data_IF_174263214530
#
_entry.id   IF_174263214530
#
_cell.length_a   1.000
_cell.length_b   1.000
_cell.length_c   1.000
_cell.angle_alpha   90.00
_cell.angle_beta   90.00
_cell.angle_gamma   90.00
#
_symmetry.space_group_name_H-M   'P 1'
#
loop_
_entity.id
_entity.type
_entity.pdbx_description
1 polymer ?
#
# COMPACT_ATOMS: atom_id res chain seq x y z
N UNK A 1 71.45 -1.60 -41.46
CA UNK A 1 70.53 -2.66 -41.92
C UNK A 1 69.26 -2.42 -40.63
N UNK A 2 68.68 -1.60 -41.33
CA UNK A 2 67.07 -1.07 -40.41
C UNK A 2 65.84 -2.05 -40.80
N UNK A 3 65.57 -3.06 -39.87
CA UNK A 3 64.31 -4.02 -40.66
C UNK A 3 62.91 -2.99 -39.96
N UNK A 4 62.41 -2.18 -41.17
CA UNK A 4 60.90 -1.42 -40.72
C UNK A 4 59.82 -3.16 -40.82
N UNK A 5 59.40 -2.89 -39.87
CA UNK A 5 58.49 -4.27 -39.24
C UNK A 5 56.90 -2.68 -39.67
N UNK A 6 56.55 -3.08 -41.14
CA UNK A 6 55.59 -2.58 -40.96
C UNK A 6 54.36 -4.03 -40.31
N UNK A 7 53.68 -2.77 -39.68
CA UNK A 7 52.56 -3.82 -38.91
C UNK A 7 51.52 -3.65 -39.83
N UNK A 8 51.34 -4.76 -40.45
CA UNK A 8 50.11 -4.64 -41.19
C UNK A 8 49.16 -5.08 -40.38
N UNK A 9 47.89 -3.89 -39.95
CA UNK A 9 46.62 -3.42 -39.36
C UNK A 9 45.93 -4.64 -40.44
N UNK A 10 45.51 -5.17 -40.64
CA UNK A 10 43.69 -5.62 -41.50
C UNK A 10 43.00 -4.74 -40.93
N UNK A 11 43.00 -4.28 -41.79
CA UNK A 11 41.65 -2.86 -41.96
C UNK A 11 40.43 -3.52 -41.81
N UNK A 12 39.63 -3.60 -40.47
CA UNK A 12 38.31 -3.71 -40.39
C UNK A 12 38.08 -2.90 -41.34
N UNK A 13 36.77 -3.08 -42.49
CA UNK A 13 36.18 -2.50 -43.17
C UNK A 13 35.05 -1.15 -42.42
N UNK A 14 35.28 -0.91 -42.84
CA UNK A 14 34.79 0.83 -41.90
C UNK A 14 33.00 0.44 -41.61
N UNK A 15 32.44 -0.12 -43.39
CA UNK A 15 31.30 -0.53 -43.02
C UNK A 15 30.82 -1.52 -41.82
N UNK A 16 31.61 -2.42 -41.60
CA UNK A 16 31.76 -3.87 -40.64
C UNK A 16 31.53 -3.24 -39.50
N UNK A 17 32.46 -2.15 -39.09
CA UNK A 17 32.48 -1.82 -37.70
C UNK A 17 31.32 -0.55 -36.96
N UNK A 18 31.18 0.03 -38.38
CA UNK A 18 29.41 0.66 -37.95
C UNK A 18 28.02 0.17 -37.80
N UNK A 19 28.29 -1.39 -38.15
CA UNK A 19 27.39 -2.22 -38.44
C UNK A 19 27.48 -2.95 -36.81
N UNK A 20 28.62 -2.72 -36.45
CA UNK A 20 28.81 -3.60 -35.10
C UNK A 20 28.43 -2.78 -34.50
N UNK A 21 28.75 -1.44 -34.16
CA UNK A 21 28.63 -0.20 -33.26
C UNK A 21 27.24 -0.16 -33.37
N UNK A 22 26.58 0.20 -34.13
CA UNK A 22 24.53 0.31 -34.12
C UNK A 22 24.08 -0.51 -33.85
N UNK A 23 24.66 -1.99 -33.71
CA UNK A 23 23.89 -3.12 -33.48
C UNK A 23 23.91 -3.79 -32.11
N UNK A 24 24.95 -3.11 -31.18
CA UNK A 24 25.19 -2.90 -29.88
C UNK A 24 24.46 -1.84 -29.25
N UNK A 25 24.50 -0.72 -29.85
CA UNK A 25 23.69 0.36 -29.37
C UNK A 25 22.35 0.05 -29.53
N UNK A 26 21.58 -0.67 -30.23
CA UNK A 26 20.62 -1.18 -30.45
C UNK A 26 19.94 -2.53 -29.34
N UNK A 27 20.84 -3.07 -29.29
CA UNK A 27 20.60 -3.87 -27.80
C UNK A 27 20.93 -3.32 -26.38
N UNK A 28 21.72 -2.59 -26.76
CA UNK A 28 21.41 -1.63 -24.89
C UNK A 28 20.63 -0.79 -24.98
N UNK A 29 19.77 -0.16 -26.00
CA UNK A 29 18.45 0.29 -26.02
C UNK A 29 17.29 -0.75 -25.60
N UNK A 30 17.17 -1.77 -26.23
CA UNK A 30 16.32 -2.69 -26.02
C UNK A 30 16.76 -3.09 -23.98
N UNK A 31 17.64 -3.30 -23.94
CA UNK A 31 17.87 -4.27 -22.72
C UNK A 31 17.74 -2.84 -21.92
N UNK A 32 17.93 -1.36 -22.13
CA UNK A 32 17.43 -0.49 -21.40
C UNK A 32 15.40 -0.35 -20.76
N UNK A 33 15.45 -0.26 -21.89
CA UNK A 33 13.75 -0.33 -22.21
C UNK A 33 13.26 -1.30 -21.49
N UNK A 34 13.83 -2.69 -21.45
CA UNK A 34 13.39 -3.82 -20.41
C UNK A 34 13.64 -3.59 -19.32
N UNK A 35 14.30 -2.81 -18.41
CA UNK A 35 15.22 -2.85 -17.32
C UNK A 35 14.34 -2.02 -16.75
N UNK A 36 13.58 -0.69 -17.80
CA UNK A 36 12.22 0.43 -17.17
C UNK A 36 11.36 -0.30 -16.59
N UNK A 37 10.47 -1.02 -17.06
CA UNK A 37 9.27 -1.45 -17.61
C UNK A 37 9.48 -2.74 -15.94
N UNK A 38 10.56 -3.29 -16.15
CA UNK A 38 11.08 -4.49 -14.85
C UNK A 38 10.82 -3.25 -13.92
N UNK A 39 11.42 -1.89 -13.88
CA UNK A 39 11.51 -0.69 -12.32
C UNK A 39 10.15 -0.51 -11.69
N UNK A 40 8.99 -0.24 -13.32
CA UNK A 40 7.48 0.25 -13.08
C UNK A 40 6.72 -1.21 -12.22
N UNK A 41 7.32 -2.14 -12.71
CA UNK A 41 6.14 -3.57 -12.36
C UNK A 41 6.62 -3.11 -10.33
N UNK A 42 8.10 -3.14 -10.18
CA UNK A 42 8.36 -3.10 -9.07
C UNK A 42 8.10 -2.07 -8.23
N UNK A 43 7.67 -0.79 -8.60
CA UNK A 43 7.40 0.47 -8.04
C UNK A 43 5.63 0.04 -7.57
N UNK A 44 4.56 -0.37 -8.56
CA UNK A 44 3.43 -0.82 -8.76
C UNK A 44 3.16 -1.93 -6.90
N UNK A 45 4.21 -2.52 -7.00
CA UNK A 45 4.14 -3.46 -6.50
C UNK A 45 4.14 -2.83 -4.77
N UNK A 46 4.78 -1.91 -5.00
CA UNK A 46 5.81 -0.57 -3.38
C UNK A 46 4.07 0.06 -3.58
N UNK A 47 4.00 0.25 -4.25
CA UNK A 47 2.59 1.26 -3.68
C UNK A 47 1.38 0.52 -3.95
N UNK A 48 1.17 -0.53 -3.90
CA UNK A 48 -0.17 -0.97 -3.87
C UNK A 48 -0.33 -1.82 -2.62
N UNK A 49 1.41 -2.03 -1.78
CA UNK A 49 1.44 -2.58 -0.53
C UNK A 49 0.87 -1.29 0.33
N UNK A 50 1.73 -0.64 0.01
CA UNK A 50 1.25 0.90 0.95
C UNK A 50 -0.16 1.27 1.20
N UNK A 51 -1.04 1.04 -0.62
CA UNK A 51 -2.37 1.39 -0.04
C UNK A 51 -3.37 0.28 0.41
N UNK A 52 -2.32 -0.70 -0.04
CA UNK A 52 -3.21 -2.12 1.20
C UNK A 52 -3.15 -1.70 2.75
N UNK A 53 -2.09 -1.25 3.38
CA UNK A 53 -1.43 -1.05 4.65
C UNK A 53 -2.69 0.13 5.40
N UNK A 54 -2.73 1.06 4.42
CA UNK A 54 -3.80 2.16 4.43
C UNK A 54 -5.03 2.13 4.74
N UNK A 55 -5.54 1.10 3.90
CA UNK A 55 -6.78 0.77 3.90
C UNK A 55 -6.86 -0.31 5.18
N UNK A 56 -6.03 -0.86 5.58
CA UNK A 56 -6.85 -1.88 6.83
C UNK A 56 -6.29 -1.20 7.56
N UNK A 57 -5.07 0.20 8.12
CA UNK A 57 -5.40 0.51 8.91
C UNK A 57 -6.52 1.60 9.35
N UNK A 58 -7.03 2.40 8.09
CA UNK A 58 -8.32 2.53 8.23
C UNK A 58 -9.79 2.38 8.76
N UNK A 59 -9.63 0.73 8.26
CA UNK A 59 -10.96 -0.33 8.41
C UNK A 59 -10.92 -0.20 9.89
N UNK A 60 -9.18 -0.80 10.78
CA UNK A 60 -9.42 -0.62 11.83
C UNK A 60 -9.98 -0.16 13.03
N UNK A 61 -9.46 1.91 12.29
CA UNK A 61 -10.04 2.49 12.85
C UNK A 61 -11.18 2.46 12.81
N UNK A 62 -11.99 1.71 11.85
CA UNK A 62 -13.48 1.95 11.93
C UNK A 62 -14.42 1.06 12.76
N UNK A 63 -13.98 -0.06 13.03
CA UNK A 63 -13.89 -1.28 13.86
C UNK A 63 -13.75 -0.25 15.25
N UNK A 64 -12.60 0.07 16.13
CA UNK A 64 -12.36 0.82 16.91
C UNK A 64 -13.65 1.67 17.50
N UNK A 65 -13.78 2.69 16.62
CA UNK A 65 -15.05 4.23 16.57
C UNK A 65 -16.27 3.33 16.69
N UNK A 66 -16.46 2.75 16.21
CA UNK A 66 -18.31 1.84 15.60
C UNK A 66 -18.52 1.32 17.54
N UNK A 67 -17.53 0.74 17.89
CA UNK A 67 -17.67 0.09 19.06
C UNK A 67 -17.73 0.67 20.21
N UNK A 68 -16.65 2.22 20.06
CA UNK A 68 -16.61 3.00 21.08
C UNK A 68 -17.66 3.48 21.02
N UNK A 69 -18.55 4.03 19.84
CA UNK A 69 -19.90 5.14 19.70
C UNK A 69 -20.94 4.24 20.43
N UNK A 70 -20.84 2.93 19.98
CA UNK A 70 -21.83 2.12 20.90
C UNK A 70 -21.74 1.62 22.43
N UNK A 71 -20.46 1.43 22.88
CA UNK A 71 -20.23 1.40 23.93
C UNK A 71 -20.75 3.35 24.70
N UNK A 72 -20.59 4.39 24.02
CA UNK A 72 -21.22 5.65 24.60
C UNK A 72 -22.98 5.62 24.80
N UNK A 73 -23.37 5.06 23.44
CA UNK A 73 -24.97 4.82 23.29
C UNK A 73 -25.48 4.46 24.83
N UNK A 74 -24.94 3.44 24.74
CA UNK A 74 -25.40 2.19 25.70
C UNK A 74 -24.73 3.04 26.91
N UNK A 75 -24.34 3.52 27.57
CA UNK A 75 -23.73 4.40 28.56
C UNK A 75 -24.46 5.47 28.81
N UNK A 76 -24.96 6.47 27.82
CA UNK A 76 -25.51 7.33 28.49
C UNK A 76 -27.10 7.11 27.92
N UNK A 77 -27.80 6.15 27.96
CA UNK A 77 -28.36 5.63 28.03
C UNK A 77 -28.95 5.02 29.39
N UNK A 78 -28.13 4.10 29.76
CA UNK A 78 -28.35 3.70 31.07
C UNK A 78 -28.01 4.91 32.32
N UNK A 79 -27.65 5.91 32.14
CA UNK A 79 -27.27 7.23 32.97
C UNK A 79 -28.43 8.08 32.38
N UNK A 80 -29.00 7.99 31.68
CA UNK A 80 -29.85 9.29 31.65
C UNK A 80 -31.74 9.04 31.13
N UNK A 81 -31.55 7.62 30.51
CA UNK A 81 -32.60 7.02 30.11
C UNK A 81 -33.70 7.92 28.93
N UNK A 82 -32.63 8.83 28.70
CA UNK A 82 -33.04 9.12 27.25
C UNK A 82 -33.27 8.44 26.03
N UNK A 83 -34.28 7.68 25.24
CA UNK A 83 -34.43 7.12 24.27
C UNK A 83 -33.43 7.75 22.93
N UNK A 84 -33.15 8.66 22.87
CA UNK A 84 -32.44 9.68 21.80
C UNK A 84 -31.13 8.30 21.72
N UNK A 85 -30.33 8.24 22.91
CA UNK A 85 -29.47 7.04 22.56
C UNK A 85 -29.35 6.06 22.32
N UNK A 86 -30.54 5.70 22.96
CA UNK A 86 -31.61 4.15 22.40
C UNK A 86 -31.21 3.83 20.53
N UNK A 87 -32.22 4.98 20.38
CA UNK A 87 -32.30 5.01 18.80
C UNK A 87 -31.07 5.40 17.98
N UNK A 88 -29.57 5.92 18.52
CA UNK A 88 -28.92 6.56 17.90
C UNK A 88 -27.73 5.10 17.93
N UNK A 89 -27.92 4.10 19.39
CA UNK A 89 -27.47 2.83 19.53
C UNK A 89 -27.88 1.73 18.07
N UNK A 90 -29.18 1.83 17.80
CA UNK A 90 -29.67 0.94 16.81
C UNK A 90 -29.36 1.70 15.32
N UNK A 91 -29.30 3.21 15.24
CA UNK A 91 -28.53 3.50 14.08
C UNK A 91 -27.53 2.62 13.39
N UNK A 92 -26.50 2.63 14.42
CA UNK A 92 -25.26 2.38 13.87
C UNK A 92 -25.40 0.88 13.58
N UNK A 93 -25.98 0.51 14.80
CA UNK A 93 -26.12 -1.53 13.86
C UNK A 93 -26.96 -1.52 12.95
N UNK A 94 -27.86 -1.07 12.36
CA UNK A 94 -28.64 -1.62 11.47
C UNK A 94 -28.58 -0.58 9.98
N UNK A 95 -27.91 1.06 10.41
CA UNK A 95 -27.68 2.13 8.96
C UNK A 95 -26.69 2.08 8.56
N UNK A 96 -25.75 2.59 9.81
CA UNK A 96 -24.40 2.90 9.78
C UNK A 96 -23.59 1.77 9.88
N UNK A 97 -23.46 0.72 10.18
CA UNK A 97 -23.09 -0.60 10.09
C UNK A 97 -21.43 -0.64 10.06
N UNK A 98 -20.85 0.26 10.81
CA UNK A 98 -19.06 0.88 10.40
C UNK A 98 -18.53 -0.72 10.91
N UNK A 99 -18.92 -1.35 11.80
CA UNK A 99 -17.83 -2.35 11.66
C UNK A 99 -18.06 -3.83 10.82
N UNK A 100 -19.37 -3.98 10.36
CA UNK A 100 -19.42 -5.07 9.58
C UNK A 100 -19.36 -4.83 7.90
N UNK A 101 -19.07 -3.18 7.40
CA UNK A 101 -18.58 -2.54 6.49
C UNK A 101 -17.35 -3.40 6.47
N UNK A 102 -16.30 -3.53 7.32
CA UNK A 102 -14.96 -3.60 7.06
C UNK A 102 -14.28 -5.04 7.30
N UNK A 103 -15.52 -5.85 7.62
CA UNK A 103 -15.27 -7.45 7.68
C UNK A 103 -15.52 -7.73 5.78
N UNK A 104 -16.28 -7.21 5.02
CA UNK A 104 -16.53 -7.21 3.60
C UNK A 104 -15.37 -6.80 3.09
N UNK A 105 -14.80 -5.64 3.34
CA UNK A 105 -13.98 -4.68 2.79
C UNK A 105 -12.13 -5.72 2.75
N UNK A 106 -12.08 -6.13 4.42
CA UNK A 106 -11.17 -6.71 4.52
C UNK A 106 -10.68 -8.38 3.77
N UNK A 107 -12.06 -8.88 3.52
CA UNK A 107 -11.84 -10.25 2.87
C UNK A 107 -11.16 -10.59 1.52
N UNK A 108 -10.99 -9.05 0.71
CA UNK A 108 -10.24 -8.95 -0.49
C UNK A 108 -9.15 -8.76 -0.28
N UNK A 109 -8.44 -8.71 1.31
CA UNK A 109 -7.16 -8.78 1.07
C UNK A 109 -6.23 -9.69 1.74
N UNK A 110 -4.81 -9.92 0.84
CA UNK A 110 -4.02 -11.17 0.98
C UNK A 110 -3.20 -10.66 2.44
N UNK A 111 -4.07 -11.29 4.07
CA UNK A 111 -3.39 -11.55 4.89
C UNK A 111 -3.46 -12.39 5.55
N UNK A 112 -2.28 -12.96 6.12
CA UNK A 112 -1.94 -13.74 6.83
C UNK A 112 -3.30 -14.35 7.89
N UNK A 113 -3.80 -15.49 7.81
CA UNK A 113 -4.76 -16.24 8.43
C UNK A 113 -4.49 -15.30 10.29
N UNK A 114 -3.22 -15.86 10.14
CA UNK A 114 -2.55 -15.40 11.77
C UNK A 114 -3.05 -13.78 12.31
N UNK A 115 -2.93 -13.12 11.26
CA UNK A 115 -3.47 -11.50 11.57
C UNK A 115 -4.56 -11.47 11.45
N UNK A 116 -5.35 -11.91 10.03
CA UNK A 116 -6.76 -12.16 10.36
C UNK A 116 -7.90 -12.66 11.54
N UNK A 117 -7.03 -13.49 12.46
CA UNK A 117 -7.56 -14.43 13.72
C UNK A 117 -7.56 -13.14 14.77
N UNK A 118 -6.98 -12.25 14.96
CA UNK A 118 -6.78 -10.73 15.71
C UNK A 118 -7.84 -10.11 15.39
N UNK A 119 -8.00 -9.84 14.57
CA UNK A 119 -9.33 -9.15 13.93
C UNK A 119 -10.88 -9.78 14.18
N UNK A 120 -10.90 -11.17 13.74
CA UNK A 120 -12.07 -12.01 14.14
C UNK A 120 -12.43 -11.70 15.27
N UNK A 121 -11.34 -12.35 15.97
CA UNK A 121 -11.67 -12.36 17.76
C UNK A 121 -12.00 -10.96 18.60
N UNK A 122 -11.36 -9.94 17.79
CA UNK A 122 -12.02 -8.53 18.15
C UNK A 122 -13.46 -8.28 17.71
N UNK A 123 -13.95 -8.78 16.60
CA UNK A 123 -15.37 -8.63 16.39
C UNK A 123 -16.15 -9.55 17.15
N UNK A 124 -15.71 -10.91 17.67
CA UNK A 124 -16.65 -11.79 18.04
C UNK A 124 -16.88 -11.45 19.82
N UNK A 125 -15.73 -11.06 20.18
CA UNK A 125 -15.74 -10.29 21.81
C UNK A 125 -16.52 -8.74 21.53
N UNK A 126 -16.56 -8.12 20.52
CA UNK A 126 -17.15 -7.11 20.17
C UNK A 126 -18.66 -7.40 20.03
N UNK A 127 -18.96 -8.54 19.24
CA UNK A 127 -20.44 -9.46 19.50
C UNK A 127 -20.70 -9.32 20.99
N UNK A 128 -20.27 -10.18 21.63
CA UNK A 128 -20.89 -10.60 23.01
C UNK A 128 -20.59 -9.66 23.96
N UNK A 129 -19.80 -8.31 23.87
CA UNK A 129 -19.92 -6.95 24.78
C UNK A 129 -21.20 -6.39 23.73
N UNK A 130 -22.09 -6.98 22.93
CA UNK A 130 -23.17 -5.84 22.20
C UNK A 130 -24.20 -7.21 23.07
N UNK A 131 -24.59 -8.31 23.63
CA UNK A 131 -25.35 -8.55 24.01
C UNK A 131 -25.39 -8.42 25.30
N UNK A 132 -24.27 -7.89 26.13
CA UNK A 132 -24.48 -7.03 27.89
C UNK A 132 -24.98 -5.82 27.53
N UNK A 133 -24.71 -5.39 26.64
CA UNK A 133 -25.15 -4.01 26.40
C UNK A 133 -26.59 -4.14 26.10
N UNK A 134 -27.06 -4.98 25.11
CA UNK A 134 -28.30 -5.10 25.21
C UNK A 134 -29.12 -5.72 26.26
N UNK A 135 -28.72 -6.65 27.10
CA UNK A 135 -29.44 -6.71 28.27
C UNK A 135 -29.56 -5.32 29.35
N UNK A 136 -28.42 -4.89 29.48
CA UNK A 136 -28.64 -3.51 30.50
C UNK A 136 -29.23 -3.12 29.69
N UNK A 137 -30.10 -2.21 28.35
CA UNK A 137 -30.99 -1.94 27.73
C UNK A 137 -32.44 -2.25 28.44
N UNK A 138 -32.41 -3.79 27.95
CA UNK A 138 -33.77 -4.40 29.05
C UNK A 138 -34.01 -4.14 30.35
N UNK A 139 -32.95 -4.35 30.74
CA UNK A 139 -33.19 -3.59 32.32
C UNK A 139 -33.75 -2.41 33.20
N UNK A 140 -33.48 -1.65 32.31
CA UNK A 140 -33.69 -0.16 31.82
C UNK A 140 -34.93 0.09 31.11
N UNK A 141 -35.51 -0.62 30.56
CA UNK A 141 -36.35 -0.66 29.79
C UNK A 141 -37.37 -0.96 30.86
N UNK A 142 -37.82 -1.91 31.87
CA UNK A 142 -37.83 -2.91 32.93
C UNK A 142 -38.54 -2.13 33.55
N UNK A 143 -37.59 -1.37 34.42
CA UNK A 143 -37.79 -0.50 35.25
C UNK A 143 -38.36 0.87 35.20
N UNK A 144 -38.35 0.79 33.61
CA UNK A 144 -38.90 2.60 33.48
C UNK A 144 -40.36 2.12 32.54
N UNK A 145 -40.83 0.87 32.50
CA UNK A 145 -41.81 0.74 31.45
C UNK A 145 -42.07 0.99 30.31
N UNK A 146 -40.27 0.64 29.55
CA UNK A 146 -40.60 1.21 28.17
C UNK A 146 -40.77 -0.06 27.49
N UNK A 147 -41.97 0.61 26.70
CA UNK A 147 -41.84 -0.43 24.79
C UNK A 147 -40.68 -0.53 24.00
N UNK A 148 -39.91 -1.79 23.85
CA UNK A 148 -39.01 -1.95 22.77
C UNK A 148 -39.47 -3.04 21.41
N UNK A 149 -40.78 -2.18 21.12
CA UNK A 149 -41.41 -2.90 20.46
C UNK A 149 -40.38 -2.89 18.66
N UNK A 150 -39.57 -1.38 18.72
CA UNK A 150 -39.31 -1.23 17.80
C UNK A 150 -37.42 -1.69 17.81
N UNK A 151 -37.29 -2.23 18.63
CA UNK A 151 -36.10 -2.63 18.89
C UNK A 151 -35.97 -4.24 19.06
N UNK A 152 -36.23 -5.13 18.13
CA UNK A 152 -36.65 -6.50 18.66
C UNK A 152 -35.61 -7.17 19.21
N UNK A 153 -34.53 -6.94 19.02
CA UNK A 153 -32.94 -7.66 19.93
C UNK A 153 -33.14 -7.43 21.21
N UNK A 154 -33.14 -6.28 21.67
CA UNK A 154 -33.72 -6.33 23.06
C UNK A 154 -35.02 -6.29 23.31
N UNK A 155 -36.24 -6.23 23.02
CA UNK A 155 -37.36 -6.60 23.06
C UNK A 155 -37.62 -8.24 23.55
N UNK A 156 -36.69 -9.24 22.59
CA UNK A 156 -36.58 -10.82 22.37
C UNK A 156 -35.76 -11.40 23.63
N UNK A 157 -35.49 -9.80 24.35
CA UNK A 157 -33.96 -10.55 25.66
C UNK A 157 -35.43 -10.78 26.95
N UNK A 158 -34.89 -12.10 27.64
CA UNK A 158 -35.46 -12.75 28.56
C UNK A 158 -34.72 -12.22 30.04
N UNK A 159 -35.11 -11.59 31.07
CA UNK A 159 -34.35 -11.22 31.94
C UNK A 159 -34.57 -12.63 32.65
N UNK A 160 -33.43 -12.63 33.91
CA UNK A 160 -33.48 -13.97 34.30
C UNK A 160 -34.31 -13.85 35.51
N UNK A 161 -34.66 -15.01 36.26
CA UNK A 161 -35.30 -14.87 37.36
C UNK A 161 -35.26 -13.68 38.36
N UNK A 162 -34.04 -13.69 38.91
CA UNK A 162 -33.29 -13.03 39.57
C UNK A 162 -33.55 -11.33 39.22
N UNK A 163 -33.60 -11.04 37.81
CA UNK A 163 -33.39 -9.94 37.77
C UNK A 163 -34.60 -9.05 37.78
N UNK A 164 -35.81 -10.45 36.99
CA UNK A 164 -37.08 -9.70 36.80
C UNK A 164 -37.38 -9.39 38.55
N UNK A 165 -36.95 -10.19 39.67
CA UNK A 165 -37.47 -9.26 40.83
C UNK A 165 -37.28 -8.34 41.54
N UNK A 166 -36.17 -7.98 40.70
CA UNK A 166 -35.60 -6.66 41.40
C UNK A 166 -36.44 -5.38 41.47
N UNK A 167 -36.31 -4.70 42.27
CA UNK A 167 -36.93 -3.34 42.30
C UNK A 167 -36.11 -2.38 41.03
N UNK A 168 -36.95 -1.59 40.33
CA UNK A 168 -36.58 -0.15 39.32
C UNK A 168 -35.19 0.20 39.95
N UNK A 169 -35.13 0.38 40.53
CA UNK A 169 -33.56 0.91 41.49
C UNK A 169 -32.78 0.15 41.40
N UNK A 170 -32.92 -1.46 41.57
CA UNK A 170 -31.85 -2.17 41.61
C UNK A 170 -31.64 -2.67 39.91
N UNK A 171 -32.63 -2.56 39.39
CA UNK A 171 -32.49 -3.19 37.38
C UNK A 171 -31.69 -1.68 37.18
N UNK A 172 -31.74 -0.67 37.40
CA UNK A 172 -30.74 0.79 36.95
C UNK A 172 -29.44 0.45 37.50
N UNK A 173 -29.70 0.07 38.60
CA UNK A 173 -27.82 -0.28 39.35
C UNK A 173 -27.45 -1.68 38.62
N UNK A 174 -27.93 -2.53 38.47
CA UNK A 174 -27.11 -3.60 37.74
C UNK A 174 -27.24 -3.52 36.09
N UNK A 175 -27.80 -2.91 36.03
CA UNK A 175 -27.62 -2.04 34.56
C UNK A 175 -26.41 -0.90 34.20
N UNK A 176 -26.25 -0.16 34.92
CA UNK A 176 -25.19 0.54 34.79
C UNK A 176 -23.87 -0.18 35.19
N UNK A 177 -23.57 -0.95 36.62
CA UNK A 177 -22.78 -1.97 36.71
C UNK A 177 -22.41 -2.76 35.08
N UNK A 178 -23.41 -3.63 34.79
CA UNK A 178 -23.07 -4.33 33.77
C UNK A 178 -22.16 -3.25 32.95
N UNK A 179 -22.18 -2.16 32.00
CA UNK A 179 -21.46 -1.41 30.89
C UNK A 179 -20.77 -0.20 31.59
N UNK A 180 -20.31 0.10 33.35
CA UNK A 180 -18.84 0.25 33.60
C UNK A 180 -17.98 -0.23 34.11
N UNK A 181 -18.47 -1.72 34.93
CA UNK A 181 -18.10 -2.36 35.91
C UNK A 181 -16.64 -3.02 34.76
N UNK A 182 -15.71 -3.85 36.01
CA UNK A 182 -14.70 -4.23 35.27
C UNK A 182 -14.71 -5.22 34.62
N UNK A 183 -15.78 -5.87 34.37
CA UNK A 183 -16.02 -7.31 33.08
C UNK A 183 -16.07 -6.63 31.87
N UNK A 184 -16.91 -5.77 31.83
CA UNK A 184 -16.88 -5.16 30.69
C UNK A 184 -15.80 -3.91 30.51
N UNK A 185 -14.91 -3.49 31.14
CA UNK A 185 -13.78 -2.62 30.97
C UNK A 185 -12.53 -3.83 30.54
N UNK A 186 -12.66 -4.98 30.87
CA UNK A 186 -11.44 -5.90 30.74
C UNK A 186 -11.86 -6.27 29.19
N UNK A 187 -13.37 -6.66 28.70
CA UNK A 187 -13.54 -7.11 27.33
C UNK A 187 -13.44 -5.66 26.27
N UNK A 188 -13.43 -4.45 26.87
CA UNK A 188 -13.11 -3.26 25.65
C UNK A 188 -11.69 -3.48 25.71
N UNK A 189 -10.76 -3.44 26.72
CA UNK A 189 -9.33 -3.79 26.84
C UNK A 189 -9.19 -4.95 26.14
N UNK A 190 -9.51 -5.91 26.05
CA UNK A 190 -9.48 -7.25 24.86
C UNK A 190 -9.44 -6.96 23.70
N UNK A 191 -10.97 -6.30 23.21
CA UNK A 191 -10.89 -5.87 21.81
C UNK A 191 -10.09 -4.86 21.37
N UNK A 192 -9.55 -3.87 22.36
CA UNK A 192 -8.36 -3.14 21.62
C UNK A 192 -7.56 -3.30 21.55
N UNK A 193 -6.93 -4.40 22.32
CA UNK A 193 -6.18 -5.26 22.39
C UNK A 193 -5.50 -6.05 20.78
N UNK A 194 -6.50 -6.86 20.72
CA UNK A 194 -6.55 -7.44 19.60
C UNK A 194 -6.31 -6.64 18.17
N UNK A 195 -7.12 -5.24 17.93
CA UNK A 195 -6.98 -4.56 17.18
C UNK A 195 -5.88 -3.79 17.01
N UNK A 196 -5.49 -3.52 17.93
CA UNK A 196 -3.90 -3.13 17.84
C UNK A 196 -2.97 -4.49 17.37
N UNK A 197 -3.41 -5.23 18.05
CA UNK A 197 -2.25 -6.53 17.55
C UNK A 197 -2.50 -7.11 15.69
N UNK A 198 -4.13 -6.63 15.59
CA UNK A 198 -3.86 -6.33 14.13
C UNK A 198 -3.35 -5.71 13.30
N UNK A 199 -3.36 -4.23 13.83
CA UNK A 199 -2.30 -3.19 13.14
C UNK A 199 -1.39 -3.19 13.12
N UNK A 200 -0.55 -3.59 14.03
CA UNK A 200 1.06 -4.39 14.32
C UNK A 200 1.18 -4.93 12.81
N UNK A 201 0.70 -6.18 12.87
CA UNK A 201 0.95 -7.06 11.99
C UNK A 201 0.81 -6.57 10.68
N UNK A 202 -0.10 -5.86 10.11
CA UNK A 202 -0.22 -5.49 8.63
C UNK A 202 1.13 -4.34 8.60
N UNK A 203 1.27 -3.78 9.49
CA UNK A 203 2.19 -2.40 9.50
C UNK A 203 3.42 -3.45 9.41
N UNK A 204 3.87 -4.10 9.92
CA UNK A 204 5.11 -5.19 9.81
C UNK A 204 5.01 -6.15 8.85
N UNK A 205 4.42 -6.48 7.73
CA UNK A 205 4.23 -7.10 6.94
C UNK A 205 3.96 -6.16 5.64
N UNK A 206 3.67 -4.59 5.78
CA UNK A 206 3.48 -3.98 4.98
C UNK A 206 5.32 -3.11 4.80
N UNK A 207 5.72 -3.22 5.97
CA UNK A 207 7.33 -2.39 6.19
C UNK A 207 8.25 -3.63 5.73
N UNK A 208 8.33 -4.67 5.69
CA UNK A 208 8.82 -5.86 5.09
C UNK A 208 8.79 -5.56 3.47
N UNK A 209 7.64 -5.74 2.79
CA UNK A 209 7.13 -5.97 1.64
C UNK A 209 7.80 -4.30 0.93
N UNK A 210 7.69 -3.40 1.63
CA UNK A 210 8.17 -2.33 1.05
C UNK A 210 10.11 -2.01 1.07
N UNK A 211 10.05 -2.42 2.46
CA UNK A 211 11.60 -2.59 2.41
C UNK A 211 12.51 -3.56 1.23
N UNK A 212 11.89 -4.72 0.99
CA UNK A 212 12.66 -5.58 0.00
C UNK A 212 12.27 -5.26 -1.37
N UNK A 213 10.70 -4.29 -1.68
CA UNK A 213 10.83 -3.59 -2.74
C UNK A 213 11.53 -2.34 -3.26
N UNK A 214 12.12 -1.49 -2.05
CA UNK A 214 12.64 -0.78 -2.24
C UNK A 214 14.31 -1.16 -2.54
N UNK A 215 14.72 -2.19 -1.88
CA UNK A 215 16.01 -2.80 -2.11
C UNK A 215 16.46 -3.17 -3.68
N UNK A 216 15.14 -3.74 -4.20
CA UNK A 216 15.19 -4.47 -5.35
C UNK A 216 14.88 -3.25 -6.28
N UNK A 217 14.11 -1.86 -5.91
CA UNK A 217 14.00 -0.88 -7.02
C UNK A 217 15.86 -0.35 -6.87
N UNK A 218 15.90 -0.54 -5.76
CA UNK A 218 17.70 0.68 -5.84
C UNK A 218 18.53 0.03 -6.60
N UNK A 219 18.43 -0.98 -6.09
CA UNK A 219 19.42 -2.45 -7.18
C UNK A 219 19.06 -2.07 -9.08
N UNK A 220 17.65 -2.53 -9.33
CA UNK A 220 17.02 -1.69 -10.56
C UNK A 220 18.02 -0.53 -11.08
N UNK A 221 17.41 0.88 -10.44
CA UNK A 221 18.03 1.86 -10.58
C UNK A 221 19.15 1.91 -10.79
N UNK A 222 20.41 1.28 -10.29
CA UNK A 222 21.83 1.59 -10.26
C UNK A 222 22.08 0.62 -11.23
N UNK A 223 21.60 -0.50 -11.83
CA UNK A 223 22.33 -0.98 -12.51
C UNK A 223 21.49 -0.07 -14.28
N UNK A 224 20.12 0.57 -13.90
CA UNK A 224 20.33 1.07 -15.45
C UNK A 224 21.23 2.41 -15.19
N UNK A 225 21.04 2.66 -14.45
CA UNK A 225 22.56 4.08 -14.22
C UNK A 225 23.85 3.53 -15.30
N UNK A 226 24.31 2.24 -14.97
CA UNK A 226 25.01 1.92 -15.41
C UNK A 226 25.08 1.91 -16.85
N UNK A 227 24.02 0.94 -17.14
CA UNK A 227 23.69 0.75 -18.85
C UNK A 227 23.58 2.26 -19.65
N UNK A 228 22.85 3.16 -18.83
CA UNK A 228 22.86 4.57 -19.36
C UNK A 228 24.55 5.04 -19.58
N UNK A 229 25.13 5.17 -18.44
CA UNK A 229 26.37 4.89 -18.85
C UNK A 229 27.42 5.01 -19.82
N UNK A 230 27.10 3.56 -20.40
CA UNK A 230 27.87 2.74 -21.24
C UNK A 230 27.38 3.06 -22.30
N UNK A 231 26.08 3.21 -22.92
CA UNK A 231 25.70 3.95 -23.77
C UNK A 231 25.85 5.38 -24.37
N UNK A 232 26.00 6.40 -23.26
CA UNK A 232 26.78 7.26 -23.30
C UNK A 232 28.49 7.66 -23.51
N UNK A 233 29.18 6.72 -23.08
CA UNK A 233 30.59 6.17 -23.52
C UNK A 233 30.58 5.85 -25.05
N UNK A 234 29.79 4.90 -25.49
CA UNK A 234 29.03 4.36 -26.40
C UNK A 234 29.66 5.22 -27.54
N UNK A 235 28.41 6.22 -27.25
CA UNK A 235 28.33 7.31 -28.00
C UNK A 235 28.84 8.28 -28.84
N UNK A 236 29.78 8.77 -27.14
CA UNK A 236 30.85 9.26 -27.39
C UNK A 236 31.95 8.97 -28.91
N UNK A 237 32.14 7.18 -28.43
CA UNK A 237 33.41 6.59 -29.30
C UNK A 237 32.83 6.71 -30.76
N UNK A 238 31.95 6.35 -30.69
CA UNK A 238 31.10 6.20 -31.97
C UNK A 238 31.57 7.67 -32.85
N UNK A 239 30.94 9.17 -31.84
CA UNK A 239 31.36 10.21 -33.05
C UNK A 239 32.96 10.44 -32.92
N UNK A 240 33.80 10.20 -32.07
CA UNK A 240 34.98 10.08 -32.61
C UNK A 240 35.79 9.21 -33.49
N UNK A 241 35.05 8.22 -33.63
CA UNK A 241 35.15 6.99 -35.47
C UNK A 241 34.68 7.73 -36.36
N UNK A 242 33.77 8.62 -36.54
CA UNK A 242 33.14 9.35 -37.72
C UNK A 242 33.92 10.40 -37.64
N UNK A 243 34.23 11.52 -36.85
CA UNK A 243 35.30 12.17 -37.13
C UNK A 243 36.72 11.68 -37.88
N UNK A 244 36.99 10.81 -37.14
CA UNK A 244 38.75 10.10 -37.63
C UNK A 244 38.51 9.59 -38.91
N UNK A 245 37.36 8.83 -39.11
CA UNK A 245 37.85 8.04 -40.14
C UNK A 245 36.67 8.52 -41.45
N UNK A 246 35.79 9.30 -41.00
CA UNK A 246 35.02 10.45 -42.50
C UNK A 246 34.90 11.47 -42.67
N UNK A 247 35.19 12.42 -41.73
CA UNK A 247 35.19 13.42 -41.54
C UNK A 247 36.78 14.21 -41.98
N UNK A 248 37.49 13.61 -41.55
CA UNK A 248 38.85 14.31 -41.26
C UNK A 248 39.33 13.96 -42.95
N UNK A 249 39.41 12.66 -43.25
CA UNK A 249 39.79 12.03 -44.51
C UNK A 249 39.20 12.96 -45.77
N UNK A 250 38.10 12.70 -45.90
CA UNK A 250 37.03 14.18 -46.69
C UNK A 250 37.00 15.30 -46.31
N UNK A 251 37.59 16.17 -45.55
CA UNK A 251 38.34 17.61 -45.23
C UNK A 251 39.73 17.31 -46.59
N UNK A 252 40.36 16.56 -46.58
CA UNK A 252 41.78 16.60 -46.46
C UNK A 252 41.66 16.71 -48.47
N UNK A 253 40.60 15.59 -48.31
CA UNK A 253 40.49 15.24 -49.92
C UNK A 253 39.98 16.55 -51.12
N UNK A 254 38.60 17.16 -50.19
CA UNK A 254 37.96 18.48 -50.52
C UNK A 254 39.05 19.34 -50.94
N UNK A 255 40.04 19.56 -49.55
CA UNK A 255 41.32 20.59 -49.32
C UNK A 255 42.26 20.39 -50.70
N UNK A 256 42.54 19.14 -51.18
CA UNK A 256 43.23 18.67 -51.98
C UNK A 256 43.05 18.99 -53.49
N UNK A 257 41.51 19.04 -53.88
CA UNK A 257 41.10 19.05 -54.72
C UNK A 257 40.89 20.67 -55.43
N UNK A 258 40.37 21.50 -54.36
CA UNK A 258 40.26 22.82 -54.06
C UNK A 258 41.93 23.57 -54.31
N UNK A 259 42.74 22.95 -54.17
CA UNK A 259 44.43 23.26 -54.55
C UNK A 259 44.86 22.69 -55.74
N UNK A 260 44.43 22.06 -56.13
CA UNK A 260 44.52 21.17 -57.57
C UNK A 260 43.71 22.49 -58.12
N UNK A 261 42.26 22.70 -57.95
CA UNK A 261 41.62 23.56 -59.05
C UNK A 261 42.30 24.95 -58.97
N UNK A 262 42.97 25.37 -57.97
CA UNK A 262 43.78 26.81 -57.70
C UNK A 262 44.93 26.75 -58.48
N UNK A 263 45.78 25.81 -58.73
CA UNK A 263 47.36 25.60 -59.95
C UNK A 263 46.31 25.67 -61.15
N UNK A 264 45.81 24.49 -61.53
CA UNK A 264 45.21 25.18 -62.82
C UNK A 264 44.64 26.48 -63.44
N UNK A 265 44.08 27.21 -62.35
CA UNK A 265 43.50 28.49 -63.00
C UNK A 265 45.08 29.43 -62.90
N UNK A 266 45.76 29.23 -61.91
CA UNK A 266 47.04 29.81 -61.68
C UNK A 266 48.16 29.93 -62.89
N UNK A 267 48.09 28.49 -63.53
CA UNK A 267 48.75 28.06 -64.85
C UNK A 267 48.65 28.55 -66.09
N UNK A 268 47.51 28.86 -66.28
CA UNK A 268 46.88 29.22 -67.85
C UNK A 268 47.10 30.91 -68.27
N UNK A 269 48.31 31.24 -67.78
CA UNK A 269 48.76 33.18 -68.08
C UNK A 269 50.07 32.47 -68.69
#
# INVERSE_FOLDING_TARGET
MGTDRKIQIRGIKIRTLNVVMISISCILYVLLLWATVHALQKYDIMVSATEHANACQKNAALVSEGSDYLTEQVRLFTVTMDKQYLMNYFKEIYSTKRRDTVLDQLGDYDISSKTSDYLRTALNESNELMQTEMYSMKLIAAANHYSMTNYSDVEQIDLTTEDASLSPKQMIEKAQDLVFGSDYQNAKKSISRNITNFLDAILIDSRQKQQASTLNLKRTMRNQQILISILFIENILIFILIIRLIIKPLQIYINNIKHEKRLEITGSY
#
